data_IF_957486112355
#
_entry.id   IF_957486112355
#
_cell.length_a   1.000
_cell.length_b   1.000
_cell.length_c   1.000
_cell.angle_alpha   90.00
_cell.angle_beta   90.00
_cell.angle_gamma   90.00
#
_symmetry.space_group_name_H-M   'P 1'
#
loop_
_entity.id
_entity.type
_entity.pdbx_description
1 polymer ?
#
# COMPACT_ATOMS: atom_id res chain seq x y z
N UNK A 1 39.81 -4.18 15.67
CA UNK A 1 40.16 -2.65 14.78
C UNK A 1 40.77 -2.54 13.35
N UNK A 2 41.31 -3.48 13.16
CA UNK A 2 41.97 -3.62 11.25
C UNK A 2 40.88 -3.85 10.44
N UNK A 3 39.65 -4.60 10.45
CA UNK A 3 38.88 -5.06 9.97
C UNK A 3 37.78 -3.49 9.03
N UNK A 4 37.70 -2.86 10.61
CA UNK A 4 36.53 -1.85 10.42
C UNK A 4 36.95 -0.83 9.45
N UNK A 5 38.54 -1.20 9.75
CA UNK A 5 39.49 0.31 9.05
C UNK A 5 39.62 -0.28 7.40
N UNK A 6 39.90 -1.61 7.13
CA UNK A 6 40.00 -1.65 5.95
C UNK A 6 38.67 -2.25 5.35
N UNK A 7 37.03 -2.21 5.54
CA UNK A 7 35.85 -1.56 4.97
C UNK A 7 35.99 -0.39 4.73
N UNK A 8 36.23 0.89 5.58
CA UNK A 8 35.83 2.48 5.86
C UNK A 8 36.58 1.89 4.54
N UNK A 9 38.22 2.02 4.19
CA UNK A 9 38.76 2.56 3.07
C UNK A 9 38.45 1.55 1.75
N UNK A 10 38.30 0.69 1.90
CA UNK A 10 37.53 0.36 0.55
C UNK A 10 36.57 1.04 0.25
N UNK A 11 35.30 1.45 1.30
CA UNK A 11 34.36 2.26 0.85
C UNK A 11 34.68 4.16 0.33
N UNK A 12 35.63 3.99 0.90
CA UNK A 12 36.58 5.69 0.23
C UNK A 12 36.92 5.28 -0.82
N UNK A 13 37.47 4.35 -1.10
CA UNK A 13 38.33 3.44 -2.45
C UNK A 13 37.10 3.80 -3.79
N UNK A 14 36.28 3.14 -3.60
CA UNK A 14 34.97 2.82 -4.22
C UNK A 14 34.14 4.25 -4.64
N UNK A 15 34.15 5.14 -3.40
CA UNK A 15 33.48 6.27 -3.39
C UNK A 15 33.96 7.02 -4.57
N UNK A 16 35.99 7.11 -4.24
CA UNK A 16 36.55 8.21 -4.79
C UNK A 16 36.58 7.61 -6.34
N UNK A 17 36.41 6.39 -7.00
CA UNK A 17 36.30 5.55 -7.88
C UNK A 17 34.73 6.25 -8.87
N UNK A 18 33.71 5.82 -8.52
CA UNK A 18 32.43 6.65 -8.62
C UNK A 18 32.38 8.03 -9.45
N UNK A 19 32.94 9.21 -8.67
CA UNK A 19 33.37 10.19 -8.97
C UNK A 19 34.40 10.87 -9.84
N UNK A 20 35.10 9.65 -9.92
CA UNK A 20 36.71 9.93 -10.97
C UNK A 20 36.14 9.78 -12.47
N UNK A 21 35.07 8.52 -12.77
CA UNK A 21 34.98 8.39 -14.06
C UNK A 21 33.30 9.01 -14.32
N UNK A 22 33.08 9.60 -15.12
CA UNK A 22 31.88 10.39 -15.32
C UNK A 22 30.98 9.75 -16.19
N UNK A 23 31.15 8.37 -16.74
CA UNK A 23 30.17 7.43 -17.50
C UNK A 23 30.06 6.15 -17.03
N UNK A 24 30.73 5.79 -15.45
CA UNK A 24 30.12 4.76 -14.49
C UNK A 24 28.99 5.53 -13.69
N UNK A 25 29.46 6.69 -13.49
CA UNK A 25 28.43 7.89 -12.77
C UNK A 25 27.12 7.26 -13.45
N UNK A 26 27.10 7.74 -14.65
CA UNK A 26 25.50 8.18 -15.12
C UNK A 26 25.53 6.47 -15.74
N UNK A 27 26.12 5.45 -15.66
CA UNK A 27 25.52 4.70 -16.23
C UNK A 27 24.63 3.80 -14.75
N UNK A 28 25.63 3.64 -13.65
CA UNK A 28 24.55 3.60 -12.19
C UNK A 28 23.60 4.29 -12.35
N UNK A 29 23.25 5.51 -12.29
CA UNK A 29 22.21 6.44 -12.71
C UNK A 29 21.33 6.33 -13.28
N UNK A 30 21.52 5.79 -14.70
CA UNK A 30 20.38 4.95 -14.89
C UNK A 30 19.94 3.59 -15.34
N UNK A 31 20.82 2.58 -14.64
CA UNK A 31 20.10 1.74 -14.22
C UNK A 31 19.32 1.42 -13.08
N UNK A 32 19.83 2.55 -12.05
CA UNK A 32 18.73 2.86 -10.71
C UNK A 32 17.09 3.80 -11.74
N UNK A 33 17.19 4.30 -12.77
CA UNK A 33 15.97 5.16 -12.99
C UNK A 33 15.41 3.65 -13.79
N UNK A 34 16.15 3.22 -14.25
CA UNK A 34 15.30 1.49 -14.85
C UNK A 34 14.53 1.14 -14.23
N UNK A 35 15.98 0.53 -12.74
CA UNK A 35 14.74 -0.33 -11.87
C UNK A 35 13.86 0.47 -10.80
N UNK A 36 13.82 1.74 -11.29
CA UNK A 36 12.15 2.49 -10.54
C UNK A 36 11.05 2.32 -11.59
N UNK A 37 11.46 2.36 -12.76
CA UNK A 37 10.38 2.50 -13.77
C UNK A 37 9.76 1.26 -14.07
N UNK A 38 10.45 -0.04 -13.89
CA UNK A 38 9.98 -1.13 -14.30
C UNK A 38 9.16 -1.50 -12.58
N UNK A 39 9.92 -1.28 -11.83
CA UNK A 39 8.83 -1.53 -10.64
C UNK A 39 7.12 -0.42 -10.72
N UNK A 40 7.23 0.89 -11.43
CA UNK A 40 6.17 1.43 -11.69
C UNK A 40 5.53 0.84 -12.76
N UNK A 41 6.02 0.51 -13.47
CA UNK A 41 5.51 -0.37 -14.72
C UNK A 41 4.77 -1.62 -14.20
N UNK A 42 5.47 -2.25 -13.34
CA UNK A 42 4.85 -3.30 -12.58
C UNK A 42 3.46 -2.79 -11.75
N UNK A 43 3.64 -1.28 -10.98
CA UNK A 43 2.35 -1.54 -10.90
C UNK A 43 1.40 -1.03 -11.02
N UNK A 44 1.96 -0.29 -12.47
CA UNK A 44 0.96 0.03 -13.13
C UNK A 44 0.03 -0.98 -14.18
N UNK A 45 1.13 -2.00 -14.45
CA UNK A 45 -0.12 -3.17 -14.76
C UNK A 45 -0.66 -3.66 -14.08
N UNK A 46 -0.61 -3.90 -12.27
CA UNK A 46 -1.19 -4.65 -12.03
C UNK A 46 -2.46 -3.66 -11.65
N UNK A 47 -2.52 -2.46 -11.52
CA UNK A 47 -3.78 -1.10 -11.62
C UNK A 47 -4.61 -1.55 -12.65
N UNK A 48 -4.33 -1.77 -13.81
CA UNK A 48 -4.90 -2.05 -14.91
C UNK A 48 -5.77 -3.34 -15.37
N UNK A 49 -4.95 -4.25 -14.61
CA UNK A 49 -5.29 -5.51 -14.65
C UNK A 49 -6.30 -5.82 -13.62
N UNK A 50 -6.31 -5.18 -12.15
CA UNK A 50 -7.57 -4.95 -11.07
C UNK A 50 -8.40 -4.36 -11.53
N UNK A 51 -8.36 -3.03 -12.23
CA UNK A 51 -9.21 -2.31 -12.30
C UNK A 51 -9.60 -1.16 -10.96
N UNK A 52 -8.36 -1.54 -10.17
CA UNK A 52 -8.25 -0.34 -8.96
C UNK A 52 -7.24 0.08 -8.78
N UNK A 53 -7.49 1.49 -8.52
CA UNK A 53 -6.22 2.51 -8.44
C UNK A 53 -5.00 2.17 -7.20
N UNK A 54 -5.51 1.13 -6.31
CA UNK A 54 -5.10 0.82 -5.41
C UNK A 54 -4.84 -0.85 -5.21
N UNK A 55 -4.78 -1.23 -6.08
CA UNK A 55 -4.93 -3.19 -5.60
C UNK A 55 -4.07 -3.76 -4.68
N UNK A 56 -3.71 -3.20 -3.86
CA UNK A 56 -2.49 -3.53 -2.17
C UNK A 56 -2.75 -2.63 -1.45
N UNK A 57 -3.55 -3.35 -0.18
CA UNK A 57 -4.45 -2.30 0.59
C UNK A 57 -3.81 -3.19 2.27
N UNK A 58 -3.40 -2.37 3.31
CA UNK A 58 -3.11 -3.25 4.54
C UNK A 58 -3.70 -2.79 5.44
N UNK A 59 -4.47 -3.63 6.38
CA UNK A 59 -5.29 -3.54 7.43
C UNK A 59 -4.35 -2.90 8.48
N UNK A 60 -5.26 -2.15 8.48
CA UNK A 60 -4.76 -1.13 10.11
C UNK A 60 -5.36 -1.44 11.61
N UNK A 61 -5.97 -1.85 11.42
CA UNK A 61 -6.98 -1.90 12.72
C UNK A 61 -7.78 -3.50 12.98
N UNK A 62 -8.30 -4.16 14.07
CA UNK A 62 -8.97 -4.86 14.15
C UNK A 62 -10.40 -4.92 14.28
N UNK A 63 -10.95 -4.02 13.90
CA UNK A 63 -12.25 -3.80 13.28
C UNK A 63 -12.90 -4.94 12.82
N UNK A 64 -12.15 -5.48 11.34
CA UNK A 64 -12.53 -6.83 10.95
C UNK A 64 -12.23 -7.82 11.63
N UNK A 65 -12.18 -8.55 12.82
CA UNK A 65 -11.79 -9.36 13.51
C UNK A 65 -13.18 -10.53 13.36
N UNK A 66 -12.88 -11.41 13.74
CA UNK A 66 -11.70 -12.27 13.26
C UNK A 66 -11.39 -12.54 11.75
N UNK A 67 -12.50 -11.82 10.56
CA UNK A 67 -11.99 -12.27 9.30
C UNK A 67 -10.63 -11.73 8.91
N UNK A 68 -10.20 -10.55 9.29
CA UNK A 68 -8.95 -10.01 9.19
C UNK A 68 -8.17 -9.76 10.54
N UNK A 69 -7.27 -9.88 10.45
CA UNK A 69 -6.10 -8.83 11.30
C UNK A 69 -5.43 -8.15 11.07
N UNK A 70 -4.69 -6.91 12.03
CA UNK A 70 -3.99 -5.67 11.93
C UNK A 70 -2.69 -6.31 11.24
N UNK A 71 -2.09 -5.97 10.07
CA UNK A 71 -1.58 -6.57 9.21
C UNK A 71 -1.86 -7.64 8.34
N UNK A 72 -3.10 -7.85 7.96
CA UNK A 72 -2.98 -8.43 6.77
C UNK A 72 -2.75 -7.58 5.62
N UNK A 73 -2.48 -8.25 4.62
CA UNK A 73 -2.48 -7.62 2.90
C UNK A 73 -3.65 -8.00 2.18
N UNK A 74 -4.48 -6.86 2.06
CA UNK A 74 -5.81 -7.80 0.75
C UNK A 74 -5.56 -7.00 -0.28
N UNK A 75 -5.52 -7.96 -1.35
CA UNK A 75 -5.43 -8.23 -2.91
C UNK A 75 -6.96 -7.11 -3.32
N UNK A 76 -6.77 -6.28 -4.02
CA UNK A 76 -8.18 -5.52 -4.30
C UNK A 76 -8.65 -5.91 -5.65
N UNK A 77 -9.81 -5.89 -6.17
CA UNK A 77 -10.37 -6.39 -7.49
C UNK A 77 -12.01 -5.33 -7.81
N UNK A 78 -11.80 -4.45 -8.26
CA UNK A 78 -12.82 -4.07 -9.12
C UNK A 78 -14.16 -4.92 -9.77
N UNK A 79 -14.93 -5.44 -9.39
CA UNK A 79 -16.27 -6.16 -9.44
C UNK A 79 -17.31 -5.30 -9.94
N UNK A 80 -17.66 -5.38 -11.23
CA UNK A 80 -19.21 -4.73 -11.80
C UNK A 80 -20.36 -4.57 -10.86
N UNK A 81 -20.21 -5.92 -10.07
CA UNK A 81 -21.60 -6.42 -8.91
C UNK A 81 -21.25 -6.41 -7.60
N UNK A 82 -21.56 -5.44 -6.42
CA UNK A 82 -21.05 -5.62 -4.89
C UNK A 82 -22.83 -6.55 -4.78
N UNK A 83 -22.29 -7.86 -3.45
CA UNK A 83 -22.86 -8.35 -3.14
C UNK A 83 -23.25 -8.19 -1.49
N UNK A 84 -24.11 -8.48 -0.63
CA UNK A 84 -24.39 -8.24 0.75
C UNK A 84 -23.28 -9.61 0.92
N UNK A 85 -22.39 -9.14 1.99
CA UNK A 85 -21.49 -10.28 2.71
C UNK A 85 -20.05 -10.08 1.85
N UNK A 86 -19.69 -8.96 0.63
CA UNK A 86 -18.56 -8.76 0.30
C UNK A 86 -18.08 -7.89 1.14
N UNK A 87 -16.42 -7.74 1.48
CA UNK A 87 -15.54 -7.13 2.24
C UNK A 87 -15.08 -6.03 1.15
N UNK A 88 -15.54 -5.14 1.05
CA UNK A 88 -15.07 -3.70 0.71
C UNK A 88 -13.95 -3.01 1.07
N UNK A 89 -13.58 -2.07 0.13
CA UNK A 89 -12.27 -1.26 0.70
C UNK A 89 -13.01 0.22 0.34
N UNK A 90 -13.51 1.17 0.91
CA UNK A 90 -14.11 2.15 0.26
C UNK A 90 -13.22 3.27 0.94
N UNK A 91 -13.15 4.54 0.69
CA UNK A 91 -12.71 6.24 0.93
C UNK A 91 -13.90 6.97 1.50
N UNK A 92 -13.89 7.80 2.18
CA UNK A 92 -15.06 8.63 2.28
C UNK A 92 -14.24 9.97 2.44
N UNK A 93 -15.08 11.28 1.82
CA UNK A 93 -14.60 12.06 1.64
C UNK A 93 -14.00 12.93 2.96
N UNK A 94 -12.57 13.84 2.63
CA UNK A 94 -12.18 14.10 3.75
C UNK A 94 -11.37 12.84 5.02
N UNK A 95 -11.44 11.65 5.04
CA UNK A 95 -10.60 10.69 5.13
C UNK A 95 -9.56 10.51 4.28
N UNK A 96 -8.09 10.63 4.30
CA UNK A 96 -6.97 9.86 3.66
C UNK A 96 -6.69 8.42 3.73
N UNK A 97 -7.28 8.06 4.57
CA UNK A 97 -6.86 6.59 5.14
C UNK A 97 -8.37 5.56 4.46
N UNK A 98 -8.13 5.02 3.97
CA UNK A 98 -9.11 3.88 3.49
C UNK A 98 -9.45 3.02 4.19
N UNK A 99 -10.86 2.71 4.21
CA UNK A 99 -11.59 1.49 5.33
C UNK A 99 -12.24 0.76 4.76
N UNK A 100 -12.00 -0.80 5.23
CA UNK A 100 -12.29 -2.11 4.82
C UNK A 100 -13.24 -2.69 5.94
N UNK A 101 -14.62 -2.85 5.28
CA UNK A 101 -15.57 -3.33 6.47
C UNK A 101 -16.38 -4.37 5.22
N UNK A 102 -17.08 -4.85 5.75
CA UNK A 102 -18.11 -5.51 5.00
C UNK A 102 -19.40 -5.04 4.86
N UNK A 103 -20.03 -5.56 3.70
CA UNK A 103 -21.49 -4.87 2.92
C UNK A 103 -22.55 -5.77 4.40
N UNK A 104 -23.53 -5.00 4.97
CA UNK A 104 -24.33 -5.65 5.85
C UNK A 104 -25.31 -5.99 4.41
N UNK A 105 -25.73 -4.61 4.01
CA UNK A 105 -27.00 -4.69 3.11
C UNK A 105 -26.69 -3.41 1.43
N UNK A 106 -27.74 -4.11 0.67
CA UNK A 106 -27.30 -3.25 -0.49
C UNK A 106 -28.88 -2.99 -1.03
N UNK A 107 -29.59 -1.53 -1.39
CA UNK A 107 -30.39 -1.25 -1.79
C UNK A 107 -29.67 -0.35 -3.33
N UNK A 108 -30.70 -0.85 -3.98
CA UNK A 108 -30.51 -0.74 -5.47
C UNK A 108 -31.99 0.50 -5.68
N UNK A 109 -31.66 1.99 -5.93
CA UNK A 109 -32.45 2.65 -6.13
C UNK A 109 -32.87 2.70 -7.73
N UNK A 110 -34.23 3.40 -8.10
CA UNK A 110 -34.92 3.23 -9.43
C UNK A 110 -34.03 3.85 -9.93
N UNK A 111 -32.79 4.60 -9.51
CA UNK A 111 -32.03 5.43 -11.09
C UNK A 111 -30.75 4.40 -10.94
N UNK A 112 -30.75 2.90 -10.79
CA UNK A 112 -29.50 2.43 -10.85
C UNK A 112 -28.31 2.54 -9.92
N UNK A 113 -28.39 3.43 -8.74
CA UNK A 113 -27.70 3.98 -7.70
C UNK A 113 -27.18 2.87 -6.86
N UNK A 114 -26.60 2.51 -6.54
CA UNK A 114 -26.24 1.19 -4.74
C UNK A 114 -26.12 2.17 -4.12
N UNK A 115 -26.71 2.07 -3.26
CA UNK A 115 -27.11 2.52 -1.38
C UNK A 115 -26.52 1.36 -0.46
N UNK A 116 -25.19 0.98 -0.15
CA UNK A 116 -24.31 0.28 0.47
C UNK A 116 -24.03 0.54 1.94
N UNK A 117 -24.56 -0.38 2.76
CA UNK A 117 -24.21 -0.04 3.97
C UNK A 117 -23.14 -0.94 4.70
N UNK A 118 -22.24 -0.57 5.12
CA UNK A 118 -21.07 -1.04 5.53
C UNK A 118 -21.15 -1.46 7.23
N UNK A 119 -20.00 -2.53 7.45
CA UNK A 119 -19.77 -2.55 9.00
C UNK A 119 -18.87 -3.94 8.78
N UNK A 120 -18.03 -2.92 9.94
CA UNK A 120 -16.96 -3.75 10.24
C UNK A 120 -17.45 -5.03 11.53
N UNK A 121 -16.59 -6.56 10.64
CA UNK A 121 -17.33 -7.78 11.64
C UNK A 121 -17.27 -8.00 13.36
N UNK A 122 -16.18 -6.61 14.08
CA UNK A 122 -15.59 -6.55 15.23
C UNK A 122 -16.76 -5.41 15.98
N UNK A 123 -17.24 -4.56 15.10
CA UNK A 123 -18.17 -3.72 15.69
C UNK A 123 -19.33 -3.92 16.15
N UNK A 124 -20.21 -3.02 16.80
CA UNK A 124 -21.52 -3.57 17.85
C UNK A 124 -22.09 -2.55 16.84
N UNK A 125 -21.85 -1.59 16.22
CA UNK A 125 -22.58 -0.71 15.66
C UNK A 125 -22.14 -0.64 13.94
N UNK A 126 -23.20 -0.50 12.97
CA UNK A 126 -22.79 0.44 11.78
C UNK A 126 -22.11 1.57 11.18
N UNK A 127 -21.41 1.72 10.09
CA UNK A 127 -20.37 2.73 9.78
C UNK A 127 -21.32 3.96 9.52
N UNK A 128 -22.27 4.63 8.90
CA UNK A 128 -23.21 5.54 8.97
C UNK A 128 -22.33 6.45 9.58
N UNK A 129 -21.82 6.41 11.11
CA UNK A 129 -21.69 7.69 12.31
C UNK A 129 -19.94 7.83 11.31
N UNK A 130 -19.58 7.32 10.55
CA UNK A 130 -17.94 7.22 10.08
C UNK A 130 -18.33 8.28 8.53
N UNK A 131 -19.44 8.12 7.71
CA UNK A 131 -20.03 8.57 6.68
C UNK A 131 -20.00 9.81 6.78
N UNK A 132 -20.18 10.25 5.43
CA UNK A 132 -19.45 11.83 5.84
C UNK A 132 -20.85 12.67 6.72
N UNK A 133 -21.26 13.97 6.42
CA UNK A 133 -22.12 15.05 7.08
C UNK A 133 -23.48 15.04 6.54
N UNK A 134 -24.45 13.80 7.28
CA UNK A 134 -25.61 13.71 6.08
C UNK A 134 -25.54 12.67 5.34
N UNK A 135 -24.55 11.88 5.05
CA UNK A 135 -24.35 10.64 4.19
C UNK A 135 -24.57 9.50 4.90
N UNK A 136 -25.86 8.49 4.40
CA UNK A 136 -26.56 7.03 5.21
C UNK A 136 -26.34 5.76 4.20
N UNK A 137 -25.73 6.09 3.06
CA UNK A 137 -25.01 4.90 2.92
C UNK A 137 -23.86 5.41 1.80
N UNK A 138 -22.85 4.19 1.36
CA UNK A 138 -21.99 4.62 0.32
C UNK A 138 -22.34 4.47 -1.16
N UNK A 139 -22.42 5.11 -2.06
CA UNK A 139 -22.00 5.04 -3.63
C UNK A 139 -21.07 4.13 -3.82
N UNK A 140 -21.29 3.46 -5.07
CA UNK A 140 -20.52 2.94 -5.73
C UNK A 140 -19.08 3.71 -6.18
N UNK A 141 -19.31 5.14 -6.08
CA UNK A 141 -18.33 6.02 -6.08
C UNK A 141 -16.80 5.89 -5.06
N UNK A 142 -17.14 5.58 -4.07
CA UNK A 142 -16.68 6.01 -3.04
C UNK A 142 -15.96 4.19 -2.52
N UNK A 143 -16.29 2.96 -3.29
CA UNK A 143 -15.61 1.34 -3.40
C UNK A 143 -14.76 2.16 -4.21
N UNK A 144 -13.36 1.75 -3.66
CA UNK A 144 -11.80 1.21 -4.40
C UNK A 144 -11.93 0.14 -5.04
N UNK A 145 -12.54 -0.99 -4.56
CA UNK A 145 -12.16 -2.19 -4.82
C UNK A 145 -13.00 -3.21 -3.63
N UNK A 146 -12.74 -4.90 -4.24
CA UNK A 146 -13.50 -6.02 -3.15
C UNK A 146 -12.11 -6.57 -2.74
N UNK A 147 -11.95 -6.81 -1.73
CA UNK A 147 -11.01 -7.97 -1.21
C UNK A 147 -11.04 -9.03 -1.97
N UNK A 148 -10.10 -9.45 -2.70
CA UNK A 148 -10.05 -11.13 -3.52
C UNK A 148 -9.47 -12.11 -2.82
N UNK A 149 -8.96 -11.58 -2.13
CA UNK A 149 -7.25 -12.35 -1.19
C UNK A 149 -6.92 -11.59 -0.45
N UNK A 150 -6.02 -12.51 0.74
CA UNK A 150 -4.81 -11.82 1.69
C UNK A 150 -4.04 -12.81 1.83
N UNK A 151 -2.68 -12.06 1.94
CA UNK A 151 -1.78 -12.57 2.53
C UNK A 151 -1.86 -12.17 4.29
N UNK A 152 -1.45 -13.12 5.36
CA UNK A 152 -1.56 -12.80 6.76
C UNK A 152 -0.11 -11.93 7.26
N UNK A 153 -0.06 -11.31 8.00
CA UNK A 153 1.26 -10.62 8.68
C UNK A 153 1.71 -10.16 7.79
N UNK A 154 1.58 -9.96 6.63
CA UNK A 154 2.82 -9.25 5.50
C UNK A 154 2.61 -7.37 5.81
N UNK A 155 2.02 -7.44 6.04
CA UNK A 155 1.79 -5.70 5.93
C UNK A 155 2.51 -5.37 7.47
N UNK A 156 2.38 -6.26 8.18
CA UNK A 156 3.04 -5.25 9.66
C UNK A 156 4.18 -5.03 9.55
N UNK A 157 5.46 -5.29 8.45
CA UNK A 157 6.27 -4.91 7.86
C UNK A 157 5.91 -3.13 7.31
N UNK A 158 5.34 -2.92 6.24
CA UNK A 158 4.84 -1.65 5.57
C UNK A 158 4.45 -0.68 6.97
N UNK A 159 3.84 -1.32 7.87
CA UNK A 159 3.15 -0.18 9.19
C UNK A 159 4.63 -0.29 10.12
N UNK A 160 5.20 -0.99 10.37
CA UNK A 160 6.65 -0.60 11.08
C UNK A 160 7.15 0.45 10.40
N UNK A 161 7.72 0.21 9.29
CA UNK A 161 8.62 1.56 8.58
C UNK A 161 7.69 2.67 8.68
N UNK A 162 6.49 2.70 8.69
CA UNK A 162 4.96 4.11 8.66
C UNK A 162 6.01 4.44 9.97
N UNK A 163 5.11 3.65 11.21
CA UNK A 163 5.30 3.90 12.70
C UNK A 163 6.58 4.23 13.22
N UNK A 164 7.56 4.03 12.40
CA UNK A 164 9.07 4.56 13.15
C UNK A 164 10.27 5.32 12.32
N UNK A 165 9.64 6.52 12.29
CA UNK A 165 10.65 7.54 11.14
C UNK A 165 11.64 7.23 11.14
N UNK A 166 12.78 6.84 12.23
CA UNK A 166 13.91 6.44 12.59
C UNK A 166 14.18 4.86 11.37
N UNK A 167 13.46 3.94 11.13
CA UNK A 167 13.80 3.02 10.57
C UNK A 167 13.59 3.02 9.23
N UNK A 168 12.31 3.82 8.62
CA UNK A 168 11.98 4.23 7.18
C UNK A 168 13.45 5.10 6.84
N UNK A 169 14.01 5.93 7.48
CA UNK A 169 14.97 6.55 7.36
C UNK A 169 16.65 6.07 7.10
N UNK A 170 16.51 5.34 7.83
CA UNK A 170 17.69 3.94 8.06
C UNK A 170 17.54 3.36 6.74
N UNK A 171 16.59 2.67 6.51
CA UNK A 171 16.47 1.88 5.02
C UNK A 171 17.15 2.77 3.98
N UNK A 172 16.04 4.07 4.11
CA UNK A 172 16.06 4.23 2.46
C UNK A 172 18.25 5.07 2.74
N UNK A 173 18.37 5.62 3.58
CA UNK A 173 19.81 5.78 4.03
C UNK A 173 20.80 4.41 3.69
N UNK A 174 20.58 2.93 4.15
CA UNK A 174 20.96 2.26 3.58
C UNK A 174 21.02 2.20 2.12
N UNK A 175 20.21 2.07 1.72
CA UNK A 175 19.65 1.69 0.04
C UNK A 175 20.71 2.62 -0.95
N UNK A 176 20.35 4.24 -0.22
CA UNK A 176 21.28 5.05 -0.96
C UNK A 176 22.73 4.46 -0.99
N UNK A 177 23.40 4.03 -0.26
CA UNK A 177 24.81 4.13 -0.07
C UNK A 177 25.03 2.51 -0.49
N UNK A 178 23.83 1.40 -0.30
CA UNK A 178 24.30 0.40 -1.23
C UNK A 178 24.36 0.61 -2.92
N UNK A 179 23.28 1.34 -3.08
CA UNK A 179 23.19 2.10 -4.35
C UNK A 179 24.71 2.69 -5.23
N UNK A 180 25.14 3.94 -4.21
CA UNK A 180 26.26 4.15 -4.65
C UNK A 180 28.07 3.69 -4.09
N UNK A 181 27.85 2.89 -4.06
CA UNK A 181 28.57 1.63 -3.69
C UNK A 181 28.75 0.40 -4.82
N UNK A 182 27.84 0.70 -5.86
CA UNK A 182 27.85 -0.36 -6.96
C UNK A 182 27.78 -1.65 -6.78
N UNK A 183 26.84 -1.98 -5.42
CA UNK A 183 27.01 -3.18 -4.94
C UNK A 183 25.62 -3.96 -5.37
N UNK A 184 25.19 -4.25 -7.12
CA UNK A 184 24.09 -5.16 -7.47
C UNK A 184 24.23 -6.61 -7.02
#
# INVERSE_FOLDING_TARGET
MNFLKEQYNSIVIDLKKVFRNPRDGLSHLLSVICMLLNALMIWKLLVVLTGCESPIVVVLSGSMEPGYFRGDTLALYNQPKIHAGDVVVYQINGRDIPIVHRILNIHISKDNKYHLLSKGDNNNIDDRGLYDHKQFWLENEHVLGLSVGYAPYVGILTIWVNEYPALKWGIVFLMLVMVLLGYE
#
